data_IF_257808990393
#
_entry.id   IF_257808990393
#
_cell.length_a   1.000
_cell.length_b   1.000
_cell.length_c   1.000
_cell.angle_alpha   90.00
_cell.angle_beta   90.00
_cell.angle_gamma   90.00
#
_symmetry.space_group_name_H-M   'P 1'
#
loop_
_entity.id
_entity.type
_entity.pdbx_description
1 polymer ?
#
# COMPACT_ATOMS: atom_id res chain seq x y z
N UNK A 1 3.71 -14.57 -0.88
CA UNK A 1 4.23 -14.44 0.40
C UNK A 1 2.91 -14.34 1.28
N UNK A 2 3.65 -14.57 2.35
CA UNK A 2 2.53 -14.61 3.83
C UNK A 2 2.40 -13.61 4.31
N UNK A 3 1.53 -13.00 4.10
CA UNK A 3 1.90 -11.14 5.32
C UNK A 3 1.41 -11.74 6.07
N UNK A 4 1.90 -10.98 7.82
CA UNK A 4 1.87 -11.48 8.82
C UNK A 4 0.76 -11.33 9.32
N UNK A 5 0.35 -10.06 8.96
CA UNK A 5 -1.35 -9.63 9.56
C UNK A 5 -2.39 -9.51 8.60
N UNK A 6 -3.52 -9.92 8.91
CA UNK A 6 -4.65 -9.72 8.11
C UNK A 6 -4.95 -8.31 7.67
N UNK A 7 -5.94 -8.08 6.83
CA UNK A 7 -5.85 -6.38 6.62
C UNK A 7 -6.70 -5.82 8.21
N UNK A 8 -7.98 -6.60 8.97
CA UNK A 8 -8.52 -6.37 9.76
C UNK A 8 -7.26 -5.78 10.82
N UNK A 9 -6.45 -6.74 11.03
CA UNK A 9 -5.24 -6.64 12.04
C UNK A 9 -4.40 -5.25 12.10
N UNK A 10 -4.21 -5.27 10.52
CA UNK A 10 -3.28 -3.86 10.06
C UNK A 10 -3.76 -2.80 10.38
N UNK A 11 -5.62 -2.49 10.29
CA UNK A 11 -6.00 -1.23 10.59
C UNK A 11 -6.16 -1.20 12.18
N UNK A 12 -6.52 -2.26 12.77
CA UNK A 12 -6.66 -2.45 14.53
C UNK A 12 -5.27 -1.46 14.92
N UNK A 13 -3.76 -2.18 14.80
CA UNK A 13 -2.27 -1.66 14.41
C UNK A 13 -2.30 -0.31 14.11
N UNK A 14 -2.76 -0.23 13.35
CA UNK A 14 -2.97 1.62 12.62
C UNK A 14 -3.89 2.29 13.58
N UNK A 15 -5.24 2.16 14.21
CA UNK A 15 -6.05 2.80 14.67
C UNK A 15 -5.11 3.25 16.53
N UNK A 16 -4.25 2.17 16.40
CA UNK A 16 -3.52 1.98 17.86
C UNK A 16 -1.97 3.13 17.77
N UNK A 17 -1.60 3.37 16.98
CA UNK A 17 -0.34 3.60 17.23
C UNK A 17 -0.24 4.37 15.57
N UNK A 18 -1.04 5.30 14.82
CA UNK A 18 -0.90 6.41 13.95
C UNK A 18 -1.92 7.19 14.36
N UNK A 19 -1.51 8.24 14.30
CA UNK A 19 -2.66 9.76 14.83
C UNK A 19 -3.21 10.00 13.70
N UNK A 20 -5.02 10.77 13.75
CA UNK A 20 -5.92 10.64 13.13
C UNK A 20 -5.85 11.89 12.12
N UNK A 21 -4.46 12.35 12.23
CA UNK A 21 -4.38 13.29 11.17
C UNK A 21 -3.44 12.44 9.85
N UNK A 22 -3.36 11.77 9.79
CA UNK A 22 -2.65 10.48 8.62
C UNK A 22 -3.99 9.86 8.14
N UNK A 23 -4.67 10.57 7.20
CA UNK A 23 -5.63 9.80 6.50
C UNK A 23 -5.66 8.58 5.87
N UNK A 24 -6.57 7.69 5.72
CA UNK A 24 -6.52 6.78 5.40
C UNK A 24 -6.96 7.19 3.96
N UNK A 25 -6.53 6.87 2.67
CA UNK A 25 -6.97 6.91 1.19
C UNK A 25 -8.02 5.47 1.24
N UNK A 26 -9.37 5.69 0.48
CA UNK A 26 -10.20 5.04 0.05
C UNK A 26 -10.76 4.50 1.60
N UNK A 27 -11.11 5.24 2.61
CA UNK A 27 -11.62 5.18 3.68
C UNK A 27 -12.94 3.96 4.17
N UNK A 28 -13.73 4.05 3.39
CA UNK A 28 -14.96 3.24 3.38
C UNK A 28 -14.53 1.66 3.16
N UNK A 29 -13.48 1.79 2.35
CA UNK A 29 -12.77 0.06 1.87
C UNK A 29 -11.14 0.21 1.99
N UNK A 30 -10.81 0.60 2.32
CA UNK A 30 -8.88 0.79 2.73
C UNK A 30 -8.28 -0.54 1.73
N UNK A 31 -7.35 0.05 0.81
CA UNK A 31 -6.26 -0.92 -0.21
C UNK A 31 -5.40 -1.18 0.64
N UNK A 32 -5.35 -2.52 1.16
CA UNK A 32 -4.01 -2.94 2.02
C UNK A 32 -2.56 -3.29 0.61
N UNK A 33 -2.29 -2.63 0.57
CA UNK A 33 -0.97 -2.98 -0.24
C UNK A 33 0.48 -3.54 0.39
N UNK A 34 0.67 -4.48 -0.23
CA UNK A 34 1.15 -5.67 0.03
C UNK A 34 2.91 -5.68 -0.53
N UNK A 35 3.16 -5.09 -1.75
CA UNK A 35 4.36 -4.74 -2.91
C UNK A 35 4.02 -4.03 -3.88
N UNK A 36 4.85 -3.34 -4.10
CA UNK A 36 5.17 -2.86 -5.12
C UNK A 36 6.02 -2.62 -6.27
N UNK A 37 5.77 -2.31 -7.54
CA UNK A 37 6.92 -2.46 -8.66
C UNK A 37 6.86 -1.56 -9.92
N UNK A 38 7.59 -0.66 -10.21
CA UNK A 38 7.83 0.11 -10.85
C UNK A 38 6.28 0.95 -10.60
N UNK A 39 5.48 0.95 -12.06
CA UNK A 39 4.23 2.07 -11.97
C UNK A 39 3.27 1.09 -11.09
N UNK A 40 3.05 0.14 -10.58
CA UNK A 40 2.46 -0.96 -10.32
C UNK A 40 2.31 -1.29 -8.68
N UNK A 41 1.16 -1.42 -7.99
CA UNK A 41 0.93 -1.09 -6.74
C UNK A 41 0.36 -3.12 -6.87
N UNK A 42 0.51 -3.66 -5.66
CA UNK A 42 -0.36 -4.81 -5.82
C UNK A 42 -0.55 -4.92 -4.11
N UNK A 43 -2.30 -5.58 -4.16
CA UNK A 43 -2.89 -6.19 -2.60
C UNK A 43 -2.41 -7.55 -2.48
N UNK A 44 -3.38 -7.69 -1.17
CA UNK A 44 -3.43 -9.03 -0.69
C UNK A 44 -3.26 -10.21 -1.08
N UNK A 45 -4.58 -9.81 -2.23
CA UNK A 45 -5.05 -10.56 -3.26
C UNK A 45 -4.28 -11.22 -4.49
N UNK A 46 -3.08 -10.53 -4.87
CA UNK A 46 -2.32 -10.11 -6.06
C UNK A 46 -3.33 -9.15 -6.81
N UNK A 47 -4.04 -8.42 -6.58
CA UNK A 47 -4.80 -7.52 -7.56
C UNK A 47 -3.83 -6.08 -7.89
N UNK A 48 -3.93 -6.09 -9.28
CA UNK A 48 -2.34 -4.58 -9.60
C UNK A 48 -3.33 -3.31 -9.52
N UNK A 49 -2.88 -2.40 -9.23
CA UNK A 49 -3.08 -1.29 -9.21
C UNK A 49 -2.10 0.00 -10.05
N UNK A 50 -2.73 0.75 -10.72
CA UNK A 50 -1.58 1.78 -11.34
C UNK A 50 -1.48 3.14 -10.43
N UNK A 51 -0.18 3.14 -9.84
CA UNK A 51 0.31 4.19 -9.05
C UNK A 51 0.11 5.52 -9.55
N UNK A 52 -1.28 6.36 -9.64
CA UNK A 52 -1.45 7.29 -10.24
C UNK A 52 -0.90 8.68 -9.02
N UNK A 53 -0.96 8.18 -7.72
CA UNK A 53 -0.66 9.01 -6.39
C UNK A 53 0.79 9.76 -6.60
N UNK A 54 1.53 8.94 -6.86
CA UNK A 54 2.65 9.12 -6.59
C UNK A 54 3.84 10.39 -7.72
N UNK A 55 3.95 11.29 -7.16
CA UNK A 55 4.09 12.35 -8.14
C UNK A 55 5.98 12.68 -8.80
N UNK A 56 7.00 11.65 -8.32
CA UNK A 56 8.16 11.44 -8.73
C UNK A 56 8.27 10.22 -8.84
N UNK A 57 8.04 9.56 -9.85
CA UNK A 57 8.50 7.78 -10.42
C UNK A 57 9.83 8.08 -10.32
N UNK A 58 10.68 7.31 -8.81
CA UNK A 58 11.97 6.47 -9.29
C UNK A 58 11.89 5.80 -10.37
N UNK A 59 12.09 6.17 -11.41
CA UNK A 59 12.85 4.83 -12.16
C UNK A 59 13.59 4.06 -11.93
N UNK A 60 13.90 2.79 -11.78
CA UNK A 60 15.08 1.75 -11.65
C UNK A 60 15.87 2.97 -12.96
N UNK A 61 17.15 3.10 -12.15
CA UNK A 61 18.07 3.53 -13.05
C UNK A 61 18.52 1.96 -13.61
N UNK A 62 18.87 2.12 -14.92
CA UNK A 62 19.58 1.23 -15.62
C UNK A 62 20.70 0.67 -14.82
N UNK A 63 20.79 -0.91 -14.57
CA UNK A 63 21.66 -1.61 -13.92
C UNK A 63 22.37 -1.83 -15.49
N UNK A 64 23.07 -1.16 -15.42
CA UNK A 64 24.59 -1.90 -16.26
C UNK A 64 25.36 -2.26 -15.58
#
# INVERSE_FOLDING_TARGET
>A
MCELYSKRDTLALRKKHIGPSCKVFFASDPIKIVRAQRQYMFDENGEQYLDCINNVAHDPKPTT
#
